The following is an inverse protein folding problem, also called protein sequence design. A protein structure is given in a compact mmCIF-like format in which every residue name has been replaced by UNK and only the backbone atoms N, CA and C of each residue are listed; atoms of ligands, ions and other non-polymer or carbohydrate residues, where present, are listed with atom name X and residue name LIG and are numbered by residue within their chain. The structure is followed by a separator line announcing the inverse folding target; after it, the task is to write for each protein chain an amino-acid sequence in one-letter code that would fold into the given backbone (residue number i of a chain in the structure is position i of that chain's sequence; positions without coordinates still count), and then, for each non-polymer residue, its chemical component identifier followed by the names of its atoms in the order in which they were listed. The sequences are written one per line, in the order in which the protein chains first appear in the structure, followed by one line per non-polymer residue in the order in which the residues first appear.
data_IF_957291271338
#
_entry.id   IF_957291271338
#
_cell.length_a   1.000
_cell.length_b   1.000
_cell.length_c   1.000
_cell.angle_alpha   90.00
_cell.angle_beta   90.00
_cell.angle_gamma   90.00
#
_symmetry.space_group_name_H-M   'P 1'
#
loop_
_entity.id
_entity.type
_entity.pdbx_description
1 polymer ?
2 non-polymer ?
3 non-polymer ?
4 non-polymer ?
5 non-polymer ?
6 water ?
#
# COMPACT_ATOMS: atom_id res chain seq x y z
N UNK A 1 -7.45 -29.72 8.04
CA UNK A 1 -6.14 -29.51 8.61
C UNK A 1 -6.08 -29.83 10.09
N UNK A 2 -4.90 -30.22 10.56
CA UNK A 2 -4.73 -30.54 11.98
C UNK A 2 -5.14 -29.35 12.84
N UNK A 3 -5.86 -29.64 13.93
CA UNK A 3 -6.30 -28.59 14.83
C UNK A 3 -5.12 -27.81 15.41
N UNK A 4 -3.93 -28.41 15.46
CA UNK A 4 -2.76 -27.71 16.00
C UNK A 4 -2.31 -26.57 15.10
N UNK A 5 -2.76 -26.53 13.84
CA UNK A 5 -2.47 -25.42 12.95
C UNK A 5 -3.40 -24.27 13.35
N UNK A 6 -2.87 -23.31 14.10
CA UNK A 6 -3.66 -22.22 14.65
C UNK A 6 -3.30 -20.93 13.91
N UNK A 7 -4.13 -20.57 12.93
CA UNK A 7 -3.85 -19.41 12.10
C UNK A 7 -3.87 -18.10 12.88
N UNK A 8 -4.55 -18.07 14.03
CA UNK A 8 -4.67 -16.85 14.83
C UNK A 8 -3.77 -16.86 16.05
N UNK A 9 -2.83 -17.80 16.14
CA UNK A 9 -1.92 -17.82 17.26
C UNK A 9 -1.05 -16.56 17.26
N UNK A 10 -0.53 -16.23 18.45
CA UNK A 10 0.33 -15.06 18.58
C UNK A 10 1.55 -15.17 17.66
N UNK A 11 2.17 -16.35 17.62
CA UNK A 11 3.35 -16.54 16.77
C UNK A 11 3.01 -16.41 15.29
N UNK A 12 1.84 -16.93 14.88
CA UNK A 12 1.46 -16.86 13.47
C UNK A 12 1.28 -15.41 13.03
N UNK A 13 0.57 -14.60 13.82
CA UNK A 13 0.39 -13.20 13.48
C UNK A 13 1.73 -12.47 13.43
N UNK A 14 2.62 -12.74 14.38
CA UNK A 14 3.93 -12.11 14.38
C UNK A 14 4.72 -12.49 13.12
N UNK A 15 4.71 -13.78 12.77
CA UNK A 15 5.46 -14.24 11.61
C UNK A 15 4.89 -13.66 10.31
N UNK A 16 3.56 -13.56 10.22
CA UNK A 16 2.92 -13.07 9.01
C UNK A 16 3.04 -11.54 8.86
N UNK A 17 3.28 -10.82 9.95
CA UNK A 17 3.25 -9.36 9.90
C UNK A 17 4.33 -8.82 8.96
N UNK A 18 5.45 -9.53 8.81
CA UNK A 18 6.55 -9.09 7.96
C UNK A 18 6.70 -9.93 6.71
N UNK A 19 5.76 -10.85 6.44
CA UNK A 19 5.92 -11.79 5.33
C UNK A 19 5.53 -11.17 4.01
N UNK A 20 4.60 -10.22 4.00
CA UNK A 20 4.04 -9.69 2.75
C UNK A 20 3.50 -10.82 1.87
N UNK A 21 3.03 -11.89 2.51
CA UNK A 21 2.53 -13.04 1.78
C UNK A 21 1.28 -12.67 0.99
N UNK A 22 1.26 -12.83 -0.33
CA UNK A 22 0.05 -12.48 -1.08
C UNK A 22 -1.18 -13.31 -0.69
N UNK A 23 -1.00 -14.57 -0.28
CA UNK A 23 -2.14 -15.36 0.16
C UNK A 23 -2.74 -14.81 1.45
N UNK A 24 -1.94 -14.17 2.30
CA UNK A 24 -2.49 -13.48 3.46
C UNK A 24 -3.19 -12.20 3.03
N UNK A 25 -2.59 -11.47 2.08
CA UNK A 25 -3.21 -10.25 1.58
C UNK A 25 -4.58 -10.55 0.96
N UNK A 26 -4.70 -11.65 0.23
CA UNK A 26 -5.95 -12.03 -0.41
C UNK A 26 -6.93 -12.71 0.54
N UNK A 27 -6.47 -13.14 1.72
CA UNK A 27 -7.32 -13.83 2.68
C UNK A 27 -7.95 -12.88 3.68
N UNK A 28 -8.59 -13.47 4.68
CA UNK A 28 -9.23 -12.72 5.75
C UNK A 28 -8.79 -13.12 7.14
N UNK A 29 -8.67 -14.43 7.41
CA UNK A 29 -8.48 -14.91 8.78
C UNK A 29 -7.29 -14.21 9.43
N UNK A 30 -6.11 -14.31 8.82
CA UNK A 30 -4.89 -13.89 9.50
C UNK A 30 -4.82 -12.36 9.58
N UNK A 31 -4.99 -11.67 8.45
CA UNK A 31 -4.82 -10.22 8.45
C UNK A 31 -5.89 -9.54 9.30
N UNK A 32 -7.14 -10.04 9.24
CA UNK A 32 -8.20 -9.42 10.01
C UNK A 32 -7.98 -9.61 11.51
N UNK A 33 -7.54 -10.80 11.91
CA UNK A 33 -7.27 -11.03 13.33
C UNK A 33 -6.15 -10.13 13.83
N UNK A 34 -5.09 -9.96 13.03
CA UNK A 34 -3.97 -9.11 13.44
C UNK A 34 -4.42 -7.67 13.65
N UNK A 35 -5.21 -7.13 12.72
CA UNK A 35 -5.65 -5.75 12.83
C UNK A 35 -6.68 -5.61 13.94
N UNK A 36 -7.56 -6.59 14.10
CA UNK A 36 -8.59 -6.52 15.14
C UNK A 36 -7.96 -6.53 16.53
N UNK A 37 -6.76 -7.09 16.67
CA UNK A 37 -6.13 -7.15 17.99
C UNK A 37 -5.70 -5.78 18.49
N UNK A 38 -5.55 -4.80 17.60
CA UNK A 38 -5.08 -3.49 17.98
C UNK A 38 -3.58 -3.37 18.15
N UNK A 39 -2.85 -4.49 18.12
CA UNK A 39 -1.41 -4.47 18.27
C UNK A 39 -0.66 -4.31 16.95
N UNK A 40 -1.31 -4.63 15.83
CA UNK A 40 -0.67 -4.58 14.52
C UNK A 40 -1.27 -3.43 13.71
N UNK A 41 -0.42 -2.51 13.29
CA UNK A 41 -0.83 -1.36 12.48
C UNK A 41 -0.68 -1.76 11.02
N UNK A 42 -1.76 -1.84 10.24
CA UNK A 42 -1.61 -2.22 8.83
C UNK A 42 -0.87 -1.14 8.05
N UNK A 43 0.16 -1.58 7.32
CA UNK A 43 0.92 -0.74 6.41
C UNK A 43 0.47 -1.09 4.99
N UNK A 44 -0.41 -0.28 4.42
CA UNK A 44 -0.84 -0.47 3.03
C UNK A 44 0.19 0.17 2.11
N UNK A 45 0.75 -0.63 1.21
CA UNK A 45 1.74 -0.13 0.26
C UNK A 45 1.98 -1.11 -0.87
N UNK A 46 3.19 -1.09 -1.43
CA UNK A 46 3.55 -2.02 -2.49
C UNK A 46 4.98 -2.52 -2.31
N UNK A 47 5.78 -2.58 -3.37
CA UNK A 47 7.06 -3.29 -3.31
C UNK A 47 8.05 -2.62 -2.36
N UNK A 48 7.89 -1.34 -2.05
CA UNK A 48 8.83 -0.68 -1.16
C UNK A 48 8.81 -1.28 0.24
N UNK A 49 7.71 -1.92 0.64
CA UNK A 49 7.61 -2.49 1.98
C UNK A 49 8.67 -3.54 2.26
N UNK A 50 9.21 -4.19 1.23
CA UNK A 50 10.19 -5.26 1.42
C UNK A 50 11.61 -4.76 1.57
N UNK A 51 11.85 -3.46 1.42
CA UNK A 51 13.19 -2.89 1.52
C UNK A 51 13.57 -2.81 3.00
N UNK A 52 13.92 -3.98 3.55
CA UNK A 52 14.24 -4.08 4.96
C UNK A 52 15.67 -3.62 5.24
N UNK A 53 15.85 -3.04 6.42
CA UNK A 53 17.17 -2.73 6.96
C UNK A 53 17.00 -2.50 8.46
N UNK A 54 18.09 -2.10 9.12
CA UNK A 54 18.02 -1.82 10.55
C UNK A 54 17.03 -0.70 10.85
N UNK A 55 16.69 0.12 9.86
CA UNK A 55 15.86 1.29 10.07
C UNK A 55 14.47 1.13 9.49
N UNK A 56 14.14 -0.05 8.97
CA UNK A 56 12.78 -0.34 8.56
C UNK A 56 11.86 -0.35 9.78
N UNK A 57 10.63 0.17 9.68
CA UNK A 57 9.77 0.22 10.86
C UNK A 57 9.53 -1.13 11.52
N UNK A 58 9.50 -2.23 10.76
CA UNK A 58 9.34 -3.54 11.35
C UNK A 58 10.50 -3.90 12.27
N UNK A 59 11.71 -3.43 11.93
CA UNK A 59 12.89 -3.75 12.75
C UNK A 59 12.98 -2.81 13.94
N UNK A 60 12.77 -1.51 13.71
CA UNK A 60 12.85 -0.55 14.81
C UNK A 60 11.78 -0.83 15.86
N UNK A 61 10.58 -1.20 15.44
CA UNK A 61 9.51 -1.48 16.39
C UNK A 61 9.84 -2.68 17.26
N UNK A 62 10.44 -3.72 16.67
CA UNK A 62 10.83 -4.89 17.45
C UNK A 62 12.05 -4.59 18.33
N UNK A 63 13.02 -3.85 17.81
CA UNK A 63 14.22 -3.56 18.58
C UNK A 63 13.90 -2.82 19.86
N UNK A 64 12.98 -1.86 19.81
CA UNK A 64 12.68 -1.00 20.94
C UNK A 64 11.34 -1.32 21.59
N UNK A 65 10.81 -2.53 21.35
CA UNK A 65 9.71 -3.08 22.13
C UNK A 65 8.56 -2.09 22.26
N UNK A 66 8.07 -1.59 21.13
CA UNK A 66 6.95 -0.68 21.13
C UNK A 66 5.65 -1.43 21.38
N UNK A 67 4.59 -0.68 21.66
CA UNK A 67 3.27 -1.25 21.89
C UNK A 67 2.53 -1.56 20.59
N UNK A 68 3.22 -1.52 19.45
CA UNK A 68 2.61 -1.84 18.17
C UNK A 68 3.68 -2.43 17.26
N UNK A 69 3.22 -3.13 16.23
CA UNK A 69 4.10 -3.65 15.19
C UNK A 69 3.44 -3.36 13.85
N UNK A 70 4.22 -3.03 12.82
CA UNK A 70 3.62 -2.94 11.48
C UNK A 70 3.14 -4.31 11.01
N UNK A 71 2.11 -4.29 10.18
CA UNK A 71 1.66 -5.48 9.45
C UNK A 71 1.68 -5.12 7.97
N UNK A 72 2.71 -5.58 7.28
CA UNK A 72 2.94 -5.17 5.90
C UNK A 72 1.91 -5.81 4.98
N UNK A 73 1.16 -4.98 4.25
CA UNK A 73 0.11 -5.44 3.35
C UNK A 73 0.36 -4.82 1.98
N UNK A 74 0.91 -5.61 1.07
CA UNK A 74 1.15 -5.16 -0.28
C UNK A 74 2.41 -5.78 -0.84
N UNK A 75 2.60 -5.58 -2.14
CA UNK A 75 3.81 -5.99 -2.84
C UNK A 75 3.79 -5.29 -4.19
N UNK A 76 4.73 -5.66 -5.06
CA UNK A 76 4.73 -5.14 -6.41
C UNK A 76 3.41 -5.44 -7.10
N UNK A 77 2.74 -4.40 -7.58
CA UNK A 77 1.50 -4.55 -8.32
C UNK A 77 0.24 -4.34 -7.53
N UNK A 78 0.32 -4.04 -6.23
CA UNK A 78 -0.87 -3.81 -5.40
C UNK A 78 -1.07 -2.30 -5.27
N UNK A 79 -2.05 -1.77 -6.00
CA UNK A 79 -2.35 -0.35 -5.99
C UNK A 79 -3.68 -0.11 -5.24
N UNK A 80 -4.27 1.08 -5.44
CA UNK A 80 -5.33 1.53 -4.57
C UNK A 80 -6.57 0.65 -4.68
N UNK A 81 -6.90 0.20 -5.90
CA UNK A 81 -8.11 -0.59 -6.07
C UNK A 81 -8.03 -1.91 -5.32
N UNK A 82 -6.90 -2.60 -5.44
CA UNK A 82 -6.67 -3.81 -4.65
C UNK A 82 -6.78 -3.51 -3.16
N UNK A 83 -6.12 -2.43 -2.71
CA UNK A 83 -6.10 -2.11 -1.30
C UNK A 83 -7.47 -1.71 -0.77
N UNK A 84 -8.28 -1.05 -1.59
CA UNK A 84 -9.63 -0.68 -1.16
C UNK A 84 -10.43 -1.93 -0.78
N UNK A 85 -10.26 -3.02 -1.51
CA UNK A 85 -10.95 -4.26 -1.17
C UNK A 85 -10.33 -4.94 0.03
N UNK A 86 -9.00 -4.83 0.18
CA UNK A 86 -8.34 -5.34 1.38
C UNK A 86 -8.90 -4.63 2.62
N UNK A 87 -9.03 -3.31 2.55
CA UNK A 87 -9.55 -2.53 3.67
C UNK A 87 -11.00 -2.93 3.95
N UNK A 88 -11.83 -2.97 2.91
CA UNK A 88 -13.23 -3.31 3.10
C UNK A 88 -13.39 -4.68 3.75
N UNK A 89 -12.54 -5.64 3.34
CA UNK A 89 -12.67 -7.00 3.86
C UNK A 89 -12.32 -7.10 5.33
N UNK A 90 -11.62 -6.11 5.89
CA UNK A 90 -11.31 -6.13 7.31
C UNK A 90 -12.54 -5.86 8.16
N UNK A 91 -13.53 -5.15 7.61
CA UNK A 91 -14.75 -4.88 8.35
C UNK A 91 -14.46 -4.15 9.64
N UNK A 92 -15.14 -4.57 10.71
CA UNK A 92 -14.98 -3.93 12.00
C UNK A 92 -13.61 -4.17 12.62
N UNK A 93 -12.79 -5.05 12.03
CA UNK A 93 -11.46 -5.28 12.57
C UNK A 93 -10.62 -4.00 12.56
N UNK A 94 -10.78 -3.19 11.51
CA UNK A 94 -10.02 -1.95 11.38
C UNK A 94 -10.77 -0.73 11.91
N UNK A 95 -12.04 -0.90 12.31
CA UNK A 95 -12.84 0.24 12.73
C UNK A 95 -12.22 0.94 13.94
N UNK A 96 -12.13 2.26 13.86
CA UNK A 96 -11.66 3.11 14.96
C UNK A 96 -10.19 2.90 15.28
N UNK A 97 -9.43 2.30 14.38
CA UNK A 97 -8.02 2.01 14.62
C UNK A 97 -7.14 2.90 13.75
N UNK A 98 -5.84 2.62 13.77
CA UNK A 98 -4.86 3.41 13.03
C UNK A 98 -4.25 2.58 11.92
N UNK A 99 -3.90 3.26 10.83
CA UNK A 99 -3.29 2.61 9.68
C UNK A 99 -2.26 3.54 9.05
N UNK A 100 -1.39 2.95 8.24
CA UNK A 100 -0.38 3.68 7.48
C UNK A 100 -0.57 3.34 6.02
N UNK A 101 -0.56 4.35 5.16
CA UNK A 101 -0.79 4.18 3.73
C UNK A 101 0.36 4.82 2.97
N UNK A 102 1.16 4.00 2.29
CA UNK A 102 2.33 4.47 1.57
C UNK A 102 1.95 4.61 0.10
N UNK A 103 1.84 5.85 -0.37
CA UNK A 103 1.56 6.12 -1.76
C UNK A 103 2.83 5.93 -2.60
N UNK A 104 2.62 5.54 -3.85
CA UNK A 104 3.70 5.48 -4.82
C UNK A 104 3.31 6.36 -6.00
N UNK A 105 4.07 7.42 -6.32
CA UNK A 105 3.72 8.21 -7.51
C UNK A 105 3.62 7.37 -8.77
N UNK A 106 4.39 6.28 -8.84
CA UNK A 106 4.40 5.44 -10.02
C UNK A 106 3.07 4.72 -10.24
N UNK A 107 2.22 4.66 -9.21
CA UNK A 107 0.89 4.07 -9.37
C UNK A 107 0.06 4.85 -10.37
N UNK A 108 0.24 6.17 -10.44
CA UNK A 108 -0.70 7.05 -11.11
C UNK A 108 -0.30 7.25 -12.58
N UNK A 109 -0.21 6.12 -13.29
CA UNK A 109 0.10 6.15 -14.71
C UNK A 109 -1.16 6.44 -15.51
N UNK A 110 -0.96 6.80 -16.78
CA UNK A 110 -2.06 7.28 -17.62
C UNK A 110 -3.22 6.29 -17.66
N UNK A 111 -2.93 5.01 -17.81
CA UNK A 111 -3.96 4.00 -17.92
C UNK A 111 -4.28 3.32 -16.59
N UNK A 112 -3.64 3.76 -15.50
CA UNK A 112 -3.95 3.20 -14.20
C UNK A 112 -3.26 1.86 -13.97
N UNK A 113 -3.75 1.13 -12.98
CA UNK A 113 -3.13 -0.15 -12.61
C UNK A 113 -3.23 -1.11 -13.79
N UNK A 114 -2.14 -1.76 -14.20
CA UNK A 114 -2.22 -2.70 -15.33
C UNK A 114 -3.15 -3.87 -15.03
N UNK A 115 -3.70 -4.45 -16.11
CA UNK A 115 -4.59 -5.59 -15.96
C UNK A 115 -3.94 -6.71 -15.16
N UNK A 116 -2.70 -7.07 -15.51
CA UNK A 116 -2.04 -8.21 -14.87
C UNK A 116 -1.67 -7.91 -13.43
N UNK A 117 -1.44 -6.64 -13.08
CA UNK A 117 -1.13 -6.30 -11.69
C UNK A 117 -2.36 -6.46 -10.82
N UNK A 118 -3.50 -5.94 -11.27
CA UNK A 118 -4.75 -6.16 -10.53
C UNK A 118 -5.10 -7.64 -10.52
N UNK A 119 -4.99 -8.31 -11.67
CA UNK A 119 -5.38 -9.70 -11.74
C UNK A 119 -4.53 -10.60 -10.86
N UNK A 120 -3.23 -10.30 -10.75
CA UNK A 120 -2.35 -11.12 -9.93
C UNK A 120 -2.73 -11.06 -8.45
N UNK A 121 -3.39 -10.00 -8.01
CA UNK A 121 -3.73 -9.83 -6.60
C UNK A 121 -5.24 -9.82 -6.36
N UNK A 122 -6.04 -10.14 -7.38
CA UNK A 122 -7.49 -10.17 -7.22
C UNK A 122 -7.90 -11.23 -6.21
N UNK A 123 -8.70 -10.82 -5.24
CA UNK A 123 -9.21 -11.73 -4.19
C UNK A 123 -10.69 -12.00 -4.47
N UNK A 124 -10.98 -13.22 -4.92
CA UNK A 124 -12.38 -13.60 -5.10
C UNK A 124 -13.10 -13.69 -3.77
N UNK A 125 -12.40 -14.16 -2.73
CA UNK A 125 -12.96 -14.17 -1.38
C UNK A 125 -13.49 -12.79 -0.99
N UNK A 126 -12.61 -11.79 -1.01
CA UNK A 126 -12.99 -10.46 -0.55
C UNK A 126 -14.04 -9.82 -1.46
N UNK A 127 -13.93 -10.04 -2.78
CA UNK A 127 -14.91 -9.48 -3.70
C UNK A 127 -16.28 -10.12 -3.51
N UNK A 128 -16.33 -11.45 -3.40
CA UNK A 128 -17.60 -12.12 -3.17
C UNK A 128 -18.18 -11.76 -1.80
N UNK A 129 -17.34 -11.68 -0.78
CA UNK A 129 -17.80 -11.27 0.54
C UNK A 129 -18.43 -9.89 0.49
N UNK A 130 -17.81 -8.96 -0.22
CA UNK A 130 -18.33 -7.61 -0.34
C UNK A 130 -19.74 -7.61 -0.94
N UNK A 131 -19.94 -8.38 -2.00
CA UNK A 131 -21.25 -8.40 -2.65
C UNK A 131 -22.28 -9.17 -1.84
N UNK A 132 -21.86 -10.21 -1.13
CA UNK A 132 -22.80 -11.02 -0.36
C UNK A 132 -23.39 -10.22 0.80
N UNK A 133 -22.61 -9.34 1.41
CA UNK A 133 -23.04 -8.58 2.59
C UNK A 133 -23.57 -7.20 2.24
N UNK A 134 -23.71 -6.89 0.95
CA UNK A 134 -24.16 -5.55 0.55
C UNK A 134 -25.66 -5.41 0.81
N UNK A 135 -26.02 -4.49 1.71
CA UNK A 135 -27.42 -4.21 2.03
C UNK A 135 -27.86 -2.82 1.65
N UNK A 136 -26.95 -1.86 1.57
CA UNK A 136 -27.27 -0.50 1.13
C UNK A 136 -26.21 -0.05 0.13
N UNK A 137 -26.65 0.54 -0.97
CA UNK A 137 -25.76 0.89 -2.07
C UNK A 137 -25.21 2.30 -1.86
N UNK A 138 -23.90 2.44 -2.03
CA UNK A 138 -23.23 3.73 -1.97
C UNK A 138 -22.57 4.02 -3.31
N UNK A 139 -22.21 5.29 -3.50
CA UNK A 139 -21.49 5.68 -4.71
C UNK A 139 -20.16 4.93 -4.81
N UNK A 140 -19.49 4.70 -3.68
CA UNK A 140 -18.26 3.94 -3.70
C UNK A 140 -18.47 2.52 -4.23
N UNK A 141 -19.58 1.89 -3.84
CA UNK A 141 -19.87 0.54 -4.35
C UNK A 141 -20.06 0.58 -5.86
N UNK A 142 -20.69 1.61 -6.38
CA UNK A 142 -20.91 1.72 -7.82
C UNK A 142 -19.61 2.00 -8.55
N UNK A 143 -18.72 2.81 -7.94
CA UNK A 143 -17.43 3.05 -8.56
C UNK A 143 -16.60 1.78 -8.61
N UNK A 144 -16.58 1.01 -7.51
CA UNK A 144 -15.89 -0.27 -7.51
C UNK A 144 -16.43 -1.18 -8.60
N UNK A 145 -17.75 -1.28 -8.71
CA UNK A 145 -18.36 -2.11 -9.74
C UNK A 145 -17.91 -1.69 -11.13
N UNK A 146 -17.94 -0.38 -11.41
CA UNK A 146 -17.54 0.11 -12.72
C UNK A 146 -16.10 -0.28 -13.04
N UNK A 147 -15.19 -0.07 -12.08
CA UNK A 147 -13.78 -0.36 -12.33
C UNK A 147 -13.55 -1.86 -12.52
N UNK A 148 -14.17 -2.69 -11.68
CA UNK A 148 -13.91 -4.12 -11.73
C UNK A 148 -14.29 -4.71 -13.08
N UNK A 149 -15.36 -4.21 -13.70
CA UNK A 149 -15.78 -4.72 -14.99
C UNK A 149 -14.76 -4.42 -16.09
N UNK A 150 -13.76 -3.61 -15.82
CA UNK A 150 -12.76 -3.28 -16.82
C UNK A 150 -11.60 -4.27 -16.87
N UNK A 151 -11.53 -5.21 -15.91
CA UNK A 151 -10.37 -6.09 -15.84
C UNK A 151 -10.70 -7.50 -16.30
N UNK A 152 -9.81 -8.14 -17.07
CA UNK A 152 -10.14 -9.49 -17.58
C UNK A 152 -10.41 -10.51 -16.49
N UNK A 153 -9.71 -10.43 -15.35
CA UNK A 153 -9.91 -11.45 -14.32
C UNK A 153 -11.35 -11.45 -13.83
N UNK A 154 -12.02 -10.31 -13.92
CA UNK A 154 -13.42 -10.20 -13.53
C UNK A 154 -14.36 -10.51 -14.69
N UNK A 155 -13.97 -10.11 -15.91
CA UNK A 155 -14.86 -10.26 -17.06
C UNK A 155 -15.17 -11.73 -17.35
N UNK A 156 -14.29 -12.65 -16.97
CA UNK A 156 -14.54 -14.06 -17.19
C UNK A 156 -15.50 -14.65 -16.16
N UNK A 157 -15.92 -13.86 -15.17
CA UNK A 157 -16.86 -14.29 -14.13
C UNK A 157 -18.21 -13.70 -14.49
N UNK A 158 -19.07 -14.52 -15.13
CA UNK A 158 -20.29 -14.00 -15.71
C UNK A 158 -21.29 -13.55 -14.65
N UNK A 159 -21.48 -14.38 -13.61
CA UNK A 159 -22.41 -13.99 -12.54
C UNK A 159 -21.93 -12.70 -11.88
N UNK A 160 -20.62 -12.60 -11.63
CA UNK A 160 -20.06 -11.38 -11.08
C UNK A 160 -20.33 -10.19 -12.01
N UNK A 161 -20.05 -10.35 -13.31
CA UNK A 161 -20.28 -9.27 -14.26
C UNK A 161 -21.75 -8.86 -14.27
N UNK A 162 -22.66 -9.82 -14.20
CA UNK A 162 -24.07 -9.49 -14.18
C UNK A 162 -24.44 -8.75 -12.89
N UNK A 163 -23.85 -9.15 -11.77
CA UNK A 163 -24.10 -8.45 -10.51
C UNK A 163 -23.55 -7.03 -10.55
N UNK A 164 -22.34 -6.85 -11.08
CA UNK A 164 -21.75 -5.51 -11.14
C UNK A 164 -22.54 -4.61 -12.07
N UNK A 165 -23.20 -5.17 -13.09
CA UNK A 165 -24.03 -4.35 -13.96
C UNK A 165 -25.21 -3.77 -13.21
N UNK A 166 -25.83 -4.56 -12.32
CA UNK A 166 -26.96 -4.07 -11.54
C UNK A 166 -26.51 -2.98 -10.57
N UNK A 167 -25.34 -3.17 -9.94
CA UNK A 167 -24.83 -2.15 -9.04
C UNK A 167 -24.69 -0.81 -9.75
N UNK A 168 -24.09 -0.81 -10.95
CA UNK A 168 -23.94 0.43 -11.70
C UNK A 168 -25.30 1.04 -12.03
N UNK A 169 -26.32 0.21 -12.19
CA UNK A 169 -27.67 0.71 -12.46
C UNK A 169 -28.39 1.15 -11.19
N UNK A 170 -27.73 1.10 -10.04
CA UNK A 170 -28.35 1.52 -8.80
C UNK A 170 -29.14 0.45 -8.08
N UNK A 171 -28.89 -0.82 -8.37
CA UNK A 171 -29.63 -1.92 -7.78
C UNK A 171 -28.70 -2.81 -6.97
N UNK A 172 -29.21 -3.33 -5.86
CA UNK A 172 -28.47 -4.28 -5.06
C UNK A 172 -28.36 -5.62 -5.79
N UNK A 173 -27.44 -6.48 -5.37
CA UNK A 173 -27.36 -7.81 -5.98
C UNK A 173 -28.67 -8.57 -5.83
N UNK A 174 -29.10 -9.21 -6.92
CA UNK A 174 -30.31 -10.00 -6.87
C UNK A 174 -30.15 -11.16 -5.90
N UNK A 175 -31.28 -11.67 -5.41
CA UNK A 175 -31.25 -12.78 -4.46
C UNK A 175 -30.44 -13.95 -5.00
N UNK A 176 -30.67 -14.33 -6.26
CA UNK A 176 -29.93 -15.44 -6.85
C UNK A 176 -28.45 -15.12 -6.98
N UNK A 177 -28.11 -13.83 -7.13
CA UNK A 177 -26.70 -13.46 -7.21
C UNK A 177 -26.04 -13.54 -5.84
N UNK A 178 -26.70 -13.01 -4.81
CA UNK A 178 -26.17 -13.12 -3.46
C UNK A 178 -26.05 -14.57 -3.04
N UNK A 179 -27.08 -15.39 -3.32
CA UNK A 179 -27.00 -16.81 -2.99
C UNK A 179 -25.79 -17.46 -3.65
N UNK A 180 -25.50 -17.10 -4.90
CA UNK A 180 -24.36 -17.67 -5.60
C UNK A 180 -23.06 -17.36 -4.88
N UNK A 181 -22.86 -16.08 -4.51
CA UNK A 181 -21.65 -15.72 -3.79
C UNK A 181 -21.55 -16.46 -2.47
N UNK A 182 -22.68 -16.63 -1.77
CA UNK A 182 -22.67 -17.32 -0.49
C UNK A 182 -22.27 -18.77 -0.68
N UNK A 183 -22.76 -19.41 -1.74
CA UNK A 183 -22.36 -20.79 -2.02
C UNK A 183 -20.85 -20.89 -2.21
N UNK A 184 -20.27 -19.99 -3.01
CA UNK A 184 -18.84 -20.05 -3.27
C UNK A 184 -18.04 -19.66 -2.04
N UNK A 185 -18.54 -18.72 -1.24
CA UNK A 185 -17.81 -18.29 -0.05
C UNK A 185 -17.56 -19.45 0.91
N UNK A 186 -18.46 -20.44 0.95
CA UNK A 186 -18.21 -21.62 1.77
C UNK A 186 -16.91 -22.29 1.36
N UNK A 187 -16.64 -22.37 0.06
CA UNK A 187 -15.37 -22.92 -0.39
C UNK A 187 -14.22 -21.94 -0.17
N UNK A 188 -14.44 -20.67 -0.48
CA UNK A 188 -13.36 -19.69 -0.41
C UNK A 188 -12.87 -19.50 1.03
N UNK A 189 -13.79 -19.51 2.00
CA UNK A 189 -13.38 -19.39 3.39
C UNK A 189 -12.65 -20.63 3.87
N UNK A 190 -13.10 -21.81 3.45
CA UNK A 190 -12.39 -23.04 3.79
C UNK A 190 -10.98 -23.04 3.20
N UNK A 191 -10.85 -22.57 1.95
CA UNK A 191 -9.53 -22.51 1.33
C UNK A 191 -8.65 -21.46 1.99
N UNK A 192 -9.25 -20.38 2.50
CA UNK A 192 -8.49 -19.42 3.30
C UNK A 192 -7.90 -20.08 4.53
N UNK A 193 -8.71 -20.85 5.27
CA UNK A 193 -8.22 -21.53 6.46
C UNK A 193 -7.13 -22.55 6.11
N UNK A 194 -7.28 -23.24 4.98
CA UNK A 194 -6.39 -24.34 4.65
C UNK A 194 -5.11 -23.89 3.96
N UNK A 195 -5.19 -22.89 3.09
CA UNK A 195 -4.10 -22.58 2.16
C UNK A 195 -3.49 -21.20 2.31
N UNK A 196 -4.04 -20.33 3.16
CA UNK A 196 -3.57 -18.95 3.22
C UNK A 196 -2.14 -18.82 3.73
N UNK A 197 -1.57 -19.87 4.32
CA UNK A 197 -0.20 -19.82 4.80
C UNK A 197 0.81 -20.43 3.83
N UNK A 198 0.34 -21.02 2.73
CA UNK A 198 1.25 -21.56 1.73
C UNK A 198 2.05 -20.42 1.11
N UNK A 199 3.37 -20.58 1.07
CA UNK A 199 4.24 -19.55 0.53
C UNK A 199 4.59 -18.43 1.49
N UNK A 200 4.01 -18.41 2.70
CA UNK A 200 4.36 -17.37 3.66
C UNK A 200 5.80 -17.57 4.13
N UNK A 201 6.65 -16.58 3.89
CA UNK A 201 8.03 -16.58 4.34
C UNK A 201 8.20 -15.34 5.21
N UNK A 202 8.22 -15.54 6.52
CA UNK A 202 8.41 -14.43 7.44
C UNK A 202 9.80 -13.84 7.30
N UNK A 203 9.88 -12.52 7.48
CA UNK A 203 11.16 -11.83 7.53
C UNK A 203 11.67 -11.67 8.94
N UNK A 204 11.09 -12.39 9.90
CA UNK A 204 11.58 -12.32 11.28
C UNK A 204 13.05 -12.65 11.41
N UNK A 205 13.62 -13.61 10.66
CA UNK A 205 15.07 -13.82 10.73
C UNK A 205 15.86 -12.59 10.31
N UNK A 206 15.39 -11.85 9.30
CA UNK A 206 16.06 -10.63 8.91
C UNK A 206 15.93 -9.57 10.00
N UNK A 207 14.76 -9.50 10.64
CA UNK A 207 14.54 -8.55 11.72
C UNK A 207 15.57 -8.78 12.83
N UNK A 208 15.71 -10.04 13.26
CA UNK A 208 16.60 -10.34 14.38
C UNK A 208 18.06 -10.15 14.00
N UNK A 209 18.40 -10.28 12.71
CA UNK A 209 19.76 -10.02 12.27
C UNK A 209 20.05 -8.53 12.28
N UNK A 210 19.13 -7.72 11.75
CA UNK A 210 19.35 -6.29 11.67
C UNK A 210 19.27 -5.62 13.04
N UNK A 211 18.52 -6.22 13.97
CA UNK A 211 18.46 -5.68 15.34
C UNK A 211 19.85 -5.58 15.95
N UNK A 212 20.76 -6.49 15.60
CA UNK A 212 22.11 -6.47 16.15
C UNK A 212 22.92 -5.27 15.68
N UNK A 213 22.44 -4.53 14.68
CA UNK A 213 23.11 -3.34 14.19
C UNK A 213 22.69 -2.07 14.93
N UNK A 214 21.61 -2.13 15.70
CA UNK A 214 21.03 -0.93 16.29
C UNK A 214 21.51 -0.76 17.73
N UNK A 215 21.65 0.48 18.21
CA UNK A 215 22.00 0.70 19.61
C UNK A 215 20.89 0.25 20.55
N UNK A 216 21.26 0.09 21.82
CA UNK A 216 20.32 -0.41 22.82
C UNK A 216 19.16 0.56 23.05
N UNK A 217 19.40 1.86 22.92
CA UNK A 217 18.37 2.86 23.12
C UNK A 217 18.18 3.66 21.84
N UNK A 218 16.96 4.14 21.63
CA UNK A 218 16.61 4.87 20.42
C UNK A 218 17.09 6.32 20.51
N UNK A 219 17.79 6.76 19.47
CA UNK A 219 18.11 8.17 19.31
C UNK A 219 18.13 8.45 17.81
N UNK A 220 17.26 9.36 17.35
CA UNK A 220 17.12 9.59 15.92
C UNK A 220 18.44 10.03 15.29
N UNK A 221 19.05 11.09 15.83
CA UNK A 221 20.26 11.63 15.23
C UNK A 221 21.36 10.57 15.15
N UNK A 222 21.51 9.77 16.20
CA UNK A 222 22.47 8.67 16.15
C UNK A 222 22.12 7.70 15.03
N UNK A 223 20.84 7.33 14.93
CA UNK A 223 20.41 6.40 13.89
C UNK A 223 20.57 7.00 12.50
N UNK A 224 20.27 8.29 12.35
CA UNK A 224 20.40 8.93 11.04
C UNK A 224 21.84 8.87 10.54
N UNK A 225 22.79 9.18 11.42
CA UNK A 225 24.20 9.08 11.05
C UNK A 225 24.60 7.63 10.78
N UNK A 226 24.13 6.69 11.60
CA UNK A 226 24.46 5.28 11.38
C UNK A 226 23.90 4.79 10.06
N UNK A 227 22.71 5.26 9.68
CA UNK A 227 22.11 4.84 8.42
C UNK A 227 22.97 5.27 7.24
N UNK A 228 23.59 6.45 7.33
CA UNK A 228 24.49 6.88 6.26
C UNK A 228 25.71 6.00 6.14
N UNK A 229 26.28 5.58 7.27
CA UNK A 229 27.47 4.73 7.24
C UNK A 229 27.12 3.35 6.66
N UNK A 230 26.04 2.74 7.12
CA UNK A 230 25.64 1.43 6.61
C UNK A 230 25.29 1.53 5.13
N UNK A 231 24.53 2.54 4.75
CA UNK A 231 24.14 2.70 3.36
C UNK A 231 25.36 2.87 2.45
N UNK A 232 26.34 3.65 2.91
CA UNK A 232 27.52 3.92 2.08
C UNK A 232 28.23 2.63 1.68
N UNK A 233 28.19 1.61 2.54
CA UNK A 233 28.79 0.32 2.19
C UNK A 233 28.06 -0.34 1.04
N UNK A 234 26.73 -0.22 1.00
CA UNK A 234 25.89 -1.03 0.14
C UNK A 234 25.50 -0.35 -1.17
N UNK A 235 26.18 0.73 -1.55
CA UNK A 235 25.85 1.44 -2.78
C UNK A 235 27.13 1.89 -3.47
N UNK A 236 28.21 1.12 -3.29
CA UNK A 236 29.54 1.54 -3.73
C UNK A 236 29.90 1.09 -5.13
N UNK A 237 29.08 0.27 -5.78
CA UNK A 237 29.40 -0.21 -7.13
C UNK A 237 28.80 0.67 -8.22
N UNK A 238 28.25 1.82 -7.87
CA UNK A 238 27.67 2.73 -8.85
C UNK A 238 27.64 4.13 -8.25
N UNK A 239 27.33 5.11 -9.10
CA UNK A 239 27.35 6.52 -8.72
C UNK A 239 25.97 7.07 -8.43
N UNK A 240 24.91 6.26 -8.54
CA UNK A 240 23.55 6.73 -8.36
C UNK A 240 23.01 6.46 -6.95
N UNK A 241 23.87 6.02 -6.03
CA UNK A 241 23.45 5.67 -4.67
C UNK A 241 22.36 4.61 -4.69
N UNK A 242 22.49 3.64 -5.60
CA UNK A 242 21.55 2.53 -5.71
C UNK A 242 22.20 1.29 -5.10
N UNK A 243 21.39 0.46 -4.45
CA UNK A 243 21.91 -0.77 -3.85
C UNK A 243 22.64 -1.61 -4.89
N UNK A 244 23.74 -2.23 -4.46
CA UNK A 244 24.62 -2.94 -5.39
C UNK A 244 23.84 -4.01 -6.16
N UNK A 245 23.10 -4.86 -5.45
CA UNK A 245 22.37 -5.93 -6.12
C UNK A 245 21.35 -5.39 -7.10
N UNK A 246 20.54 -4.44 -6.67
CA UNK A 246 19.55 -3.83 -7.56
C UNK A 246 20.21 -3.25 -8.80
N UNK A 247 21.39 -2.64 -8.65
CA UNK A 247 22.03 -1.95 -9.77
C UNK A 247 22.57 -2.96 -10.79
N UNK A 248 23.38 -3.92 -10.34
CA UNK A 248 24.00 -4.85 -11.27
C UNK A 248 22.99 -5.76 -11.95
N UNK A 249 21.79 -5.92 -11.40
CA UNK A 249 20.79 -6.81 -11.96
C UNK A 249 19.78 -6.10 -12.86
N UNK A 250 19.47 -4.83 -12.59
CA UNK A 250 18.41 -4.13 -13.30
C UNK A 250 18.88 -2.90 -14.07
N UNK A 251 19.98 -2.27 -13.67
CA UNK A 251 20.44 -1.02 -14.27
C UNK A 251 21.66 -1.25 -15.15
N UNK A 252 22.68 -1.92 -14.60
CA UNK A 252 23.96 -2.08 -15.30
C UNK A 252 23.81 -2.62 -16.71
N UNK A 253 23.04 -3.69 -16.96
CA UNK A 253 23.02 -4.27 -18.31
C UNK A 253 22.38 -3.37 -19.36
N UNK A 254 21.64 -2.34 -18.96
CA UNK A 254 20.91 -1.51 -19.92
C UNK A 254 21.11 -0.04 -19.59
N UNK A 255 22.20 0.28 -18.88
CA UNK A 255 22.42 1.65 -18.44
C UNK A 255 22.33 2.68 -19.57
N UNK A 256 22.91 2.45 -20.76
CA UNK A 256 22.80 3.49 -21.80
C UNK A 256 21.37 3.73 -22.27
N UNK A 257 20.55 2.69 -22.37
CA UNK A 257 19.19 2.85 -22.84
C UNK A 257 18.32 3.62 -21.86
N UNK A 258 18.69 3.65 -20.58
CA UNK A 258 17.88 4.31 -19.57
C UNK A 258 18.08 5.82 -19.52
N UNK A 259 19.14 6.33 -20.14
CA UNK A 259 19.36 7.77 -20.16
C UNK A 259 18.22 8.47 -20.87
N UNK A 260 17.66 9.49 -20.24
CA UNK A 260 16.57 10.28 -20.78
C UNK A 260 15.30 9.47 -21.03
N UNK A 261 15.27 8.22 -20.57
CA UNK A 261 14.15 7.33 -20.88
C UNK A 261 12.84 7.75 -20.23
N UNK A 262 12.88 8.68 -19.27
CA UNK A 262 11.69 9.04 -18.51
C UNK A 262 11.34 10.53 -18.64
N UNK A 263 11.93 11.23 -19.62
CA UNK A 263 11.65 12.64 -19.78
C UNK A 263 10.16 12.91 -20.00
N UNK A 264 9.45 11.99 -20.65
CA UNK A 264 8.05 12.18 -21.00
C UNK A 264 7.10 11.52 -20.01
N UNK A 265 7.60 10.83 -19.00
CA UNK A 265 6.73 10.18 -18.03
C UNK A 265 5.95 11.22 -17.23
N UNK A 266 4.70 10.90 -16.94
CA UNK A 266 3.78 11.85 -16.34
C UNK A 266 2.78 11.09 -15.47
N UNK A 267 2.69 11.48 -14.20
CA UNK A 267 1.80 10.83 -13.25
C UNK A 267 0.66 11.74 -12.80
N UNK A 268 0.41 12.85 -13.50
CA UNK A 268 -0.60 13.81 -13.08
C UNK A 268 -2.01 13.37 -13.42
N UNK A 269 -2.18 12.49 -14.41
CA UNK A 269 -3.50 12.09 -14.89
C UNK A 269 -3.60 10.57 -14.84
N UNK A 270 -4.60 10.06 -14.13
CA UNK A 270 -4.68 8.62 -13.93
C UNK A 270 -6.02 8.18 -13.35
N UNK A 271 -6.54 7.03 -13.76
CA UNK A 271 -7.66 6.43 -13.00
C UNK A 271 -7.29 6.08 -11.58
N UNK A 272 -5.99 6.03 -11.25
CA UNK A 272 -5.58 5.70 -9.89
C UNK A 272 -6.08 6.73 -8.89
N UNK A 273 -6.28 7.99 -9.32
CA UNK A 273 -6.85 8.98 -8.43
C UNK A 273 -8.26 8.58 -8.01
N UNK A 274 -9.02 7.99 -8.92
CA UNK A 274 -10.32 7.45 -8.56
C UNK A 274 -10.21 6.21 -7.69
N UNK A 275 -9.30 5.30 -8.04
CA UNK A 275 -9.10 4.10 -7.23
C UNK A 275 -8.61 4.47 -5.84
N UNK A 276 -7.76 5.49 -5.75
CA UNK A 276 -7.31 6.00 -4.46
C UNK A 276 -8.48 6.53 -3.65
N UNK A 277 -9.42 7.22 -4.31
CA UNK A 277 -10.62 7.68 -3.64
C UNK A 277 -11.40 6.51 -3.04
N UNK A 278 -11.42 5.37 -3.75
CA UNK A 278 -12.13 4.21 -3.23
C UNK A 278 -11.54 3.77 -1.91
N UNK A 279 -10.21 3.76 -1.80
CA UNK A 279 -9.56 3.39 -0.54
C UNK A 279 -9.85 4.41 0.55
N UNK A 280 -9.89 5.70 0.18
CA UNK A 280 -10.17 6.74 1.16
C UNK A 280 -11.58 6.61 1.73
N UNK A 281 -12.56 6.32 0.87
CA UNK A 281 -13.93 6.16 1.36
C UNK A 281 -14.04 4.98 2.31
N UNK A 282 -13.36 3.87 2.00
CA UNK A 282 -13.40 2.71 2.90
C UNK A 282 -12.78 3.05 4.25
N UNK A 283 -11.68 3.80 4.25
CA UNK A 283 -11.04 4.17 5.51
C UNK A 283 -11.92 5.12 6.31
N UNK A 284 -12.55 6.09 5.65
CA UNK A 284 -13.40 7.03 6.35
C UNK A 284 -14.67 6.37 6.89
N UNK A 285 -15.21 5.40 6.15
CA UNK A 285 -16.45 4.75 6.60
C UNK A 285 -16.24 3.98 7.90
N UNK A 286 -15.03 3.50 8.16
CA UNK A 286 -14.73 2.77 9.38
C UNK A 286 -13.97 3.64 10.39
N UNK A 287 -13.96 4.96 10.19
CA UNK A 287 -13.37 5.88 11.15
C UNK A 287 -11.91 5.51 11.43
N UNK A 288 -11.17 5.21 10.38
CA UNK A 288 -9.76 4.81 10.50
C UNK A 288 -8.89 6.07 10.44
N UNK A 289 -8.04 6.23 11.44
CA UNK A 289 -7.06 7.30 11.47
C UNK A 289 -5.82 6.83 10.69
N UNK A 290 -5.41 7.62 9.70
CA UNK A 290 -4.44 7.15 8.72
C UNK A 290 -3.32 8.17 8.56
N UNK A 291 -2.08 7.68 8.53
CA UNK A 291 -0.92 8.46 8.15
C UNK A 291 -0.53 8.10 6.72
N UNK A 292 -0.56 9.09 5.83
CA UNK A 292 -0.19 8.89 4.43
C UNK A 292 1.25 9.33 4.21
N UNK A 293 1.99 8.52 3.46
CA UNK A 293 3.40 8.77 3.20
C UNK A 293 3.59 8.91 1.69
N UNK A 294 4.32 9.94 1.27
CA UNK A 294 4.66 10.16 -0.12
C UNK A 294 6.18 10.13 -0.23
N UNK A 295 6.76 9.18 -0.95
CA UNK A 295 8.21 9.11 -1.04
C UNK A 295 8.73 9.99 -2.17
N UNK A 296 10.04 10.25 -2.19
CA UNK A 296 10.62 10.94 -3.36
C UNK A 296 11.19 9.95 -4.37
N UNK A 297 11.77 10.48 -5.44
CA UNK A 297 12.61 9.73 -6.35
C UNK A 297 14.03 10.29 -6.23
N UNK A 298 15.00 9.39 -6.15
CA UNK A 298 16.38 9.81 -5.96
C UNK A 298 16.79 10.83 -7.03
N UNK A 299 17.26 11.99 -6.57
CA UNK A 299 17.66 13.05 -7.50
C UNK A 299 18.74 12.56 -8.48
N UNK A 300 19.73 11.82 -7.96
CA UNK A 300 20.82 11.36 -8.82
C UNK A 300 20.30 10.47 -9.94
N UNK A 301 19.21 9.73 -9.70
CA UNK A 301 18.67 8.86 -10.73
C UNK A 301 17.77 9.63 -11.69
N UNK A 302 16.92 10.52 -11.16
CA UNK A 302 16.04 11.30 -12.02
C UNK A 302 16.83 12.22 -12.94
N UNK A 303 17.98 12.71 -12.48
CA UNK A 303 18.84 13.50 -13.36
C UNK A 303 19.29 12.68 -14.57
N UNK A 304 19.46 11.37 -14.40
CA UNK A 304 19.92 10.52 -15.48
C UNK A 304 18.80 10.09 -16.40
N UNK A 305 17.63 9.75 -15.83
CA UNK A 305 16.51 9.29 -16.62
C UNK A 305 15.67 10.43 -17.20
N UNK A 306 15.81 11.64 -16.66
CA UNK A 306 15.02 12.76 -17.12
C UNK A 306 13.66 12.89 -16.47
N UNK A 307 13.30 12.02 -15.53
CA UNK A 307 12.04 12.15 -14.83
C UNK A 307 11.96 13.52 -14.15
N UNK A 308 10.84 14.20 -14.36
CA UNK A 308 10.69 15.58 -13.90
C UNK A 308 10.33 15.61 -12.41
N UNK A 309 11.22 16.19 -11.60
CA UNK A 309 10.90 16.40 -10.19
C UNK A 309 9.81 17.45 -10.03
N UNK A 310 9.74 18.41 -10.95
CA UNK A 310 8.63 19.37 -10.93
C UNK A 310 7.29 18.67 -11.12
N UNK A 311 7.24 17.70 -12.04
CA UNK A 311 6.02 16.92 -12.23
C UNK A 311 5.66 16.14 -10.97
N UNK A 312 6.66 15.57 -10.29
CA UNK A 312 6.40 14.84 -9.07
C UNK A 312 5.82 15.75 -8.00
N UNK A 313 6.23 17.03 -7.97
CA UNK A 313 5.63 17.97 -7.02
C UNK A 313 4.20 18.31 -7.40
N UNK A 314 3.89 18.35 -8.70
CA UNK A 314 2.51 18.52 -9.12
C UNK A 314 1.65 17.34 -8.66
N UNK A 315 2.21 16.13 -8.72
CA UNK A 315 1.49 14.95 -8.26
C UNK A 315 1.23 15.02 -6.76
N UNK A 316 2.27 15.37 -5.99
CA UNK A 316 2.09 15.50 -4.55
C UNK A 316 1.04 16.54 -4.21
N UNK A 317 1.04 17.67 -4.93
CA UNK A 317 0.04 18.70 -4.68
C UNK A 317 -1.37 18.17 -4.93
N UNK A 318 -1.54 17.36 -5.97
CA UNK A 318 -2.86 16.82 -6.29
C UNK A 318 -3.31 15.83 -5.22
N UNK A 319 -2.41 14.95 -4.80
CA UNK A 319 -2.75 13.98 -3.77
C UNK A 319 -3.06 14.65 -2.45
N UNK A 320 -2.23 15.61 -2.05
CA UNK A 320 -2.45 16.27 -0.77
C UNK A 320 -3.72 17.11 -0.77
N UNK A 321 -4.13 17.61 -1.94
CA UNK A 321 -5.42 18.28 -2.02
C UNK A 321 -6.56 17.30 -1.80
N UNK A 322 -6.52 16.16 -2.51
CA UNK A 322 -7.56 15.15 -2.35
C UNK A 322 -7.65 14.68 -0.90
N UNK A 323 -6.51 14.56 -0.23
CA UNK A 323 -6.50 14.17 1.17
C UNK A 323 -7.01 15.28 2.07
N UNK A 324 -6.30 16.42 2.09
CA UNK A 324 -6.65 17.51 3.00
C UNK A 324 -8.08 17.99 2.79
N UNK A 325 -8.51 18.06 1.53
CA UNK A 325 -9.86 18.55 1.23
C UNK A 325 -10.94 17.72 1.90
N UNK A 326 -10.66 16.46 2.23
CA UNK A 326 -11.66 15.55 2.77
C UNK A 326 -11.41 15.19 4.23
N UNK A 327 -10.45 15.84 4.89
CA UNK A 327 -10.23 15.65 6.30
C UNK A 327 -9.06 14.74 6.65
N UNK A 328 -8.30 14.27 5.67
CA UNK A 328 -7.10 13.48 5.92
C UNK A 328 -5.94 14.46 6.08
N UNK A 329 -5.54 14.72 7.32
CA UNK A 329 -4.55 15.74 7.62
C UNK A 329 -3.22 15.18 8.12
N UNK A 330 -3.09 13.86 8.25
CA UNK A 330 -1.83 13.23 8.65
C UNK A 330 -1.10 12.81 7.38
N UNK A 331 -0.16 13.63 6.93
CA UNK A 331 0.55 13.41 5.68
C UNK A 331 2.04 13.64 5.92
N UNK A 332 2.84 12.60 5.69
CA UNK A 332 4.31 12.71 5.73
C UNK A 332 4.78 12.79 4.28
N UNK A 333 4.94 14.01 3.79
CA UNK A 333 5.31 14.25 2.39
C UNK A 333 6.83 14.38 2.30
N UNK A 334 7.51 13.31 1.87
CA UNK A 334 8.93 13.32 1.66
C UNK A 334 9.30 13.45 0.18
N UNK A 335 8.38 13.90 -0.67
CA UNK A 335 8.66 14.05 -2.08
C UNK A 335 9.71 15.13 -2.35
N UNK A 336 9.87 16.09 -1.43
CA UNK A 336 10.89 17.11 -1.55
C UNK A 336 12.26 16.65 -1.07
N UNK A 337 12.39 15.40 -0.61
CA UNK A 337 13.65 14.87 -0.11
C UNK A 337 14.42 14.11 -1.19
N UNK A 338 14.21 14.45 -2.47
CA UNK A 338 14.85 13.71 -3.54
C UNK A 338 16.37 13.77 -3.46
N UNK A 339 16.91 14.89 -2.98
CA UNK A 339 18.36 15.07 -2.91
C UNK A 339 18.95 14.60 -1.57
N UNK A 340 18.13 14.06 -0.68
CA UNK A 340 18.64 13.57 0.60
C UNK A 340 19.41 12.27 0.37
N UNK A 341 20.68 12.26 0.76
CA UNK A 341 21.53 11.10 0.51
C UNK A 341 21.12 9.92 1.38
N UNK A 342 21.21 8.73 0.81
CA UNK A 342 20.91 7.47 1.50
C UNK A 342 19.45 7.37 1.91
N UNK A 343 18.59 8.21 1.33
CA UNK A 343 17.17 8.18 1.66
C UNK A 343 16.47 6.99 1.02
N UNK A 344 16.83 6.68 -0.22
CA UNK A 344 16.21 5.61 -0.98
C UNK A 344 17.13 4.38 -0.99
N UNK A 345 16.51 3.21 -1.12
CA UNK A 345 17.27 1.98 -1.26
C UNK A 345 17.78 1.78 -2.68
N UNK A 346 17.03 2.30 -3.67
CA UNK A 346 17.40 2.16 -5.06
C UNK A 346 16.80 3.31 -5.86
N UNK A 347 16.03 3.00 -6.90
CA UNK A 347 15.51 4.05 -7.77
C UNK A 347 14.25 4.69 -7.21
N UNK A 348 13.33 3.89 -6.67
CA UNK A 348 12.02 4.39 -6.30
C UNK A 348 11.57 3.90 -4.94
N UNK A 349 12.34 3.00 -4.33
CA UNK A 349 11.95 2.35 -3.08
C UNK A 349 12.63 3.00 -1.90
N UNK A 350 11.85 3.30 -0.86
CA UNK A 350 12.40 3.85 0.37
C UNK A 350 13.52 2.97 0.89
N UNK A 351 14.52 3.60 1.51
CA UNK A 351 15.70 2.92 2.01
C UNK A 351 16.06 3.37 3.41
N UNK A 352 17.35 3.23 3.72
CA UNK A 352 17.87 3.40 5.07
C UNK A 352 17.34 4.65 5.76
N UNK A 353 17.74 5.84 5.30
CA UNK A 353 17.31 7.07 5.94
C UNK A 353 15.87 7.43 5.63
N UNK A 354 15.33 6.95 4.52
CA UNK A 354 13.93 7.20 4.23
C UNK A 354 12.99 6.50 5.19
N UNK A 355 13.24 5.21 5.44
CA UNK A 355 12.40 4.48 6.39
C UNK A 355 12.57 5.03 7.81
N UNK A 356 13.80 5.42 8.18
CA UNK A 356 14.00 6.05 9.48
C UNK A 356 13.14 7.29 9.65
N UNK A 357 13.11 8.13 8.61
CA UNK A 357 12.25 9.32 8.66
C UNK A 357 10.78 8.94 8.74
N UNK A 358 10.36 7.97 7.93
CA UNK A 358 8.98 7.51 7.98
C UNK A 358 8.67 6.93 9.36
N UNK A 359 9.58 6.12 9.89
CA UNK A 359 9.36 5.51 11.20
C UNK A 359 9.10 6.56 12.27
N UNK A 360 9.84 7.67 12.24
CA UNK A 360 9.61 8.72 13.23
C UNK A 360 8.21 9.29 13.11
N UNK A 361 7.77 9.55 11.87
CA UNK A 361 6.42 10.08 11.68
C UNK A 361 5.37 9.06 12.09
N UNK A 362 5.59 7.79 11.79
CA UNK A 362 4.65 6.75 12.21
C UNK A 362 4.58 6.69 13.73
N UNK A 363 5.75 6.65 14.38
CA UNK A 363 5.78 6.54 15.83
C UNK A 363 5.07 7.71 16.50
N UNK A 364 5.39 8.93 16.05
CA UNK A 364 4.70 10.11 16.58
C UNK A 364 3.21 10.02 16.33
N UNK A 365 2.81 9.52 15.15
CA UNK A 365 1.40 9.37 14.81
C UNK A 365 0.72 8.36 15.73
N UNK A 366 1.42 7.28 16.09
CA UNK A 366 0.83 6.28 16.95
C UNK A 366 0.64 6.80 18.37
N UNK A 367 1.43 7.77 18.79
CA UNK A 367 1.28 8.37 20.11
C UNK A 367 0.26 9.51 20.13
N UNK A 368 -0.16 10.01 18.97
CA UNK A 368 -1.17 11.05 18.94
C UNK A 368 -2.44 10.54 19.64
N UNK A 369 -3.12 11.41 20.42
CA UNK A 369 -4.29 10.93 21.18
C UNK A 369 -5.39 10.35 20.29
N UNK A 374 -13.36 11.31 13.96
CA UNK A 374 -12.61 12.04 12.94
C UNK A 374 -13.55 12.80 12.02
N UNK A 375 -13.19 14.06 11.74
CA UNK A 375 -14.05 14.94 10.93
C UNK A 375 -13.71 14.79 9.45
N UNK A 376 -14.13 13.66 8.90
CA UNK A 376 -13.96 13.38 7.47
C UNK A 376 -15.12 13.99 6.69
N UNK A 377 -14.79 14.54 5.50
CA UNK A 377 -15.78 15.13 4.61
C UNK A 377 -15.56 14.53 3.21
N UNK A 378 -15.97 13.27 3.06
CA UNK A 378 -15.78 12.57 1.79
C UNK A 378 -16.61 13.25 0.71
N UNK A 379 -16.00 13.48 -0.44
CA UNK A 379 -16.66 14.09 -1.59
C UNK A 379 -16.60 13.10 -2.74
N UNK A 380 -17.76 12.52 -3.09
CA UNK A 380 -17.80 11.50 -4.13
C UNK A 380 -17.30 12.01 -5.47
N UNK A 381 -17.28 13.33 -5.68
CA UNK A 381 -16.87 13.86 -6.97
C UNK A 381 -15.41 13.56 -7.28
N UNK A 382 -14.62 13.15 -6.29
CA UNK A 382 -13.25 12.71 -6.56
C UNK A 382 -13.20 11.38 -7.28
N UNK A 383 -14.33 10.69 -7.44
CA UNK A 383 -14.38 9.50 -8.29
C UNK A 383 -14.45 9.83 -9.77
N UNK A 384 -14.79 11.06 -10.13
CA UNK A 384 -15.15 11.40 -11.50
C UNK A 384 -13.91 11.51 -12.39
N UNK A 385 -14.14 11.32 -13.69
CA UNK A 385 -13.07 11.42 -14.67
C UNK A 385 -12.45 12.81 -14.70
N UNK A 386 -13.24 13.86 -14.42
CA UNK A 386 -12.69 15.21 -14.47
C UNK A 386 -11.66 15.44 -13.37
N UNK A 387 -11.76 14.70 -12.26
CA UNK A 387 -10.70 14.78 -11.26
C UNK A 387 -9.50 13.92 -11.65
N UNK A 388 -9.76 12.72 -12.19
CA UNK A 388 -8.67 11.88 -12.68
C UNK A 388 -7.82 12.62 -13.69
N UNK A 389 -8.45 13.47 -14.51
CA UNK A 389 -7.77 14.21 -15.57
C UNK A 389 -7.47 15.64 -15.18
N UNK A 390 -7.69 16.03 -13.92
CA UNK A 390 -7.50 17.41 -13.51
C UNK A 390 -6.03 17.79 -13.49
N UNK A 391 -5.71 18.92 -14.09
CA UNK A 391 -4.35 19.46 -14.02
C UNK A 391 -4.15 20.12 -12.65
N UNK A 392 -3.15 19.71 -11.87
CA UNK A 392 -3.03 20.22 -10.50
C UNK A 392 -2.38 21.60 -10.38
N UNK A 393 -1.99 22.24 -11.49
CA UNK A 393 -1.38 23.55 -11.38
C UNK A 393 -2.34 24.57 -10.78
N UNK A 394 -3.65 24.33 -10.87
CA UNK A 394 -4.62 25.27 -10.32
C UNK A 394 -4.87 25.06 -8.84
N UNK A 395 -4.38 23.97 -8.26
CA UNK A 395 -4.73 23.64 -6.89
C UNK A 395 -3.89 24.44 -5.89
N UNK A 396 -4.43 24.69 -4.70
CA UNK A 396 -3.64 25.33 -3.65
C UNK A 396 -2.67 24.33 -3.02
N UNK A 397 -1.73 24.87 -2.25
CA UNK A 397 -0.70 24.07 -1.59
C UNK A 397 -1.14 23.84 -0.15
N UNK A 398 -1.75 22.68 0.10
CA UNK A 398 -2.15 22.27 1.44
C UNK A 398 -1.07 21.37 2.04
#
# INVERSE_FOLDING_TARGET
GAMAINLTSEKTLKEASTSMAPNVLKGNVIKNKAVASGKYVPFFGSSELSRFSAFHPSVLSEKYQRNYRPFLLGEAGTQSLTQAMVIHSMGDAIANKKAVFILSPQWFVKKGVPNDSFGAHYSQLQTYQWLANLTELTSGDQYLAQRLTKFPVVQKDKVLMETLANLQAGQLPQRSQRDYFIMNLRFLNREDELFSQIGMVSREPIVEKDMKQLPATYNFNELDQLAGKIAAKAINNNKFEISNGFYRQRIKPVLPKLAHSQKKWDYRFSPEYGDFQAALEQLAEKNVDVLFVIPPVNKRWSDYTGLSQDMLQQVARKLKYQLQEQGFTNIADFSTCSNERYFMADTIHLGWRGWLAVDRQVDEFMKQPASKKLAYQIDDRFYQTDWQQQNPLVLPQF
#
